data_IF_482486423429
#
_entry.id   IF_482486423429
#
_cell.length_a   1.000
_cell.length_b   1.000
_cell.length_c   1.000
_cell.angle_alpha   90.00
_cell.angle_beta   90.00
_cell.angle_gamma   90.00
#
_symmetry.space_group_name_H-M   'P 1'
#
loop_
_entity.id
_entity.type
_entity.pdbx_description
1 polymer ?
#
# COMPACT_ATOMS: atom_id res chain seq x y z
N UNK A 1 9.91 12.96 17.47
CA UNK A 1 10.51 11.55 16.78
C UNK A 1 10.73 11.36 15.24
N UNK A 2 11.81 10.60 14.66
CA UNK A 2 11.97 10.21 13.20
C UNK A 2 10.67 9.34 12.85
N UNK A 3 9.97 8.77 13.33
CA UNK A 3 9.12 7.85 12.93
C UNK A 3 7.58 8.41 12.87
N UNK A 4 7.39 9.89 13.88
CA UNK A 4 6.35 9.98 14.06
C UNK A 4 5.93 11.03 12.48
N UNK A 5 7.06 11.98 12.06
CA UNK A 5 6.98 12.44 10.86
C UNK A 5 7.18 11.73 9.08
N UNK A 6 7.79 10.36 9.31
CA UNK A 6 7.95 9.70 8.34
C UNK A 6 6.53 9.08 8.52
N UNK A 7 5.73 8.87 8.99
CA UNK A 7 3.61 8.32 9.25
C UNK A 7 3.20 8.97 8.18
N UNK A 8 3.38 10.72 8.51
CA UNK A 8 2.97 11.82 7.76
C UNK A 8 3.05 11.82 6.48
N UNK A 9 4.20 11.71 6.20
CA UNK A 9 4.67 12.10 4.41
C UNK A 9 4.29 10.18 4.18
N UNK A 10 4.32 9.32 4.96
CA UNK A 10 3.38 8.07 3.96
C UNK A 10 2.45 7.87 3.89
N UNK A 11 1.47 8.58 4.90
CA UNK A 11 -0.33 9.11 4.63
C UNK A 11 -0.21 10.17 3.86
N UNK A 12 0.38 10.97 3.54
CA UNK A 12 0.95 12.30 2.22
C UNK A 12 0.00 11.44 0.98
N UNK A 13 1.30 10.55 0.26
CA UNK A 13 1.58 9.77 -0.56
C UNK A 13 0.65 8.22 -0.40
N UNK A 14 -0.47 8.09 0.51
CA UNK A 14 -1.42 7.02 0.79
C UNK A 14 -2.38 7.16 0.11
N UNK A 15 -3.04 9.07 0.49
CA UNK A 15 -4.10 9.70 -0.11
C UNK A 15 -4.11 9.55 -1.14
N UNK A 16 -2.89 9.56 -2.18
CA UNK A 16 -3.22 9.39 -3.59
C UNK A 16 -4.00 8.65 -3.86
N UNK A 17 -3.39 6.94 -3.43
CA UNK A 17 -3.87 5.52 -3.53
C UNK A 17 -5.36 5.69 -2.89
N UNK A 18 -5.54 6.29 -1.93
CA UNK A 18 -7.34 6.62 -1.22
C UNK A 18 -8.18 6.60 -2.17
N UNK A 19 -7.78 8.01 -3.10
CA UNK A 19 -8.21 8.86 -3.92
C UNK A 19 -8.77 8.28 -4.76
N UNK A 20 -7.65 7.07 -5.23
CA UNK A 20 -7.72 6.44 -6.81
C UNK A 20 -9.17 5.33 -6.40
N UNK A 21 -8.48 4.16 -5.02
CA UNK A 21 -9.47 3.44 -4.61
C UNK A 21 -10.39 4.38 -4.60
N UNK A 22 -11.38 5.08 -4.13
CA UNK A 22 -12.57 5.52 -3.92
C UNK A 22 -13.25 5.90 -5.28
N UNK A 23 -12.33 6.04 -6.49
CA UNK A 23 -12.62 6.30 -7.79
C UNK A 23 -12.91 4.88 -7.97
N UNK A 24 -11.82 3.78 -7.93
CA UNK A 24 -12.12 2.61 -8.80
C UNK A 24 -13.69 1.98 -7.92
N UNK A 25 -13.58 1.92 -7.02
CA UNK A 25 -14.46 1.03 -6.15
C UNK A 25 -16.05 1.59 -6.99
N UNK A 26 -16.79 2.45 -6.98
CA UNK A 26 -17.87 2.86 -7.73
C UNK A 26 -17.76 2.31 -9.41
N UNK A 27 -16.90 2.52 -9.98
CA UNK A 27 -16.85 2.10 -11.14
C UNK A 27 -17.27 1.06 -11.37
N UNK A 28 -16.23 0.03 -10.88
CA UNK A 28 -16.32 -1.60 -10.64
C UNK A 28 -17.77 -1.84 -9.86
N UNK A 29 -18.17 -1.38 -9.13
CA UNK A 29 -19.84 -1.67 -8.43
C UNK A 29 -20.07 -1.84 -9.24
N UNK A 30 -20.55 -0.68 -10.66
CA UNK A 30 -21.39 -0.32 -11.75
C UNK A 30 -21.70 -1.11 -12.33
N UNK A 31 -20.39 -1.38 -12.86
CA UNK A 31 -20.01 -2.52 -14.35
C UNK A 31 -20.51 -3.90 -13.64
N UNK A 32 -19.94 -3.98 -12.07
CA UNK A 32 -20.48 -5.50 -11.74
C UNK A 32 -22.02 -5.50 -11.58
N UNK A 33 -22.57 -4.74 -11.05
CA UNK A 33 -24.18 -4.28 -11.31
C UNK A 33 -25.03 -4.37 -12.97
N UNK A 34 -24.18 -4.39 -13.65
CA UNK A 34 -24.56 -4.31 -15.08
C UNK A 34 -24.26 -5.89 -15.72
N UNK A 35 -23.33 -6.70 -14.78
CA UNK A 35 -22.96 -7.92 -14.89
C UNK A 35 -22.27 -7.45 -16.13
N UNK A 36 -21.43 -7.06 -16.24
CA UNK A 36 -20.88 -6.55 -18.51
C UNK A 36 -19.57 -7.02 -17.33
N UNK A 37 -18.77 -8.53 -17.57
CA UNK A 37 -17.49 -8.95 -17.71
C UNK A 37 -16.36 -8.26 -18.05
N UNK A 38 -16.29 -7.61 -19.01
CA UNK A 38 -15.21 -6.52 -20.10
C UNK A 38 -15.47 -5.67 -19.43
N UNK A 39 -16.21 -4.80 -19.21
CA UNK A 39 -16.14 -3.54 -17.76
C UNK A 39 -15.84 -3.65 -16.63
N UNK A 40 -15.63 -4.87 -16.00
CA UNK A 40 -15.13 -5.26 -14.35
C UNK A 40 -13.58 -5.59 -14.78
N UNK A 41 -13.25 -6.38 -15.65
CA UNK A 41 -12.20 -6.37 -16.77
C UNK A 41 -10.92 -5.27 -16.56
N UNK A 42 -11.97 -4.40 -17.53
CA UNK A 42 -11.59 -3.10 -18.26
C UNK A 42 -11.34 -2.52 -16.68
N UNK A 43 -12.14 -2.38 -16.13
CA UNK A 43 -11.90 -1.73 -14.45
C UNK A 43 -10.88 -1.82 -13.62
N UNK A 44 -10.41 -3.25 -13.33
CA UNK A 44 -9.57 -3.95 -12.93
C UNK A 44 -8.40 -3.43 -13.56
N UNK A 45 -8.08 -3.56 -14.44
CA UNK A 45 -7.35 -3.00 -15.35
C UNK A 45 -6.76 -1.72 -15.63
N UNK A 46 -7.28 -0.94 -16.12
CA UNK A 46 -7.26 0.46 -15.67
C UNK A 46 -6.71 1.26 -14.79
N UNK A 47 -7.31 0.39 -12.99
CA UNK A 47 -7.43 1.13 -11.61
C UNK A 47 -6.41 0.35 -11.63
N UNK A 48 -5.67 -0.58 -11.59
CA UNK A 48 -4.59 -1.07 -11.36
C UNK A 48 -3.02 -0.21 -12.22
N UNK A 49 -3.21 -0.33 -13.13
CA UNK A 49 -2.11 1.04 -14.40
C UNK A 49 -2.32 2.20 -13.57
N UNK A 50 -3.22 2.99 -13.58
CA UNK A 50 -3.55 4.59 -12.72
C UNK A 50 -2.61 4.12 -11.79
N UNK A 51 -3.14 3.22 -10.91
CA UNK A 51 -2.70 2.70 -9.40
C UNK A 51 -1.03 3.08 -9.35
N UNK A 52 -0.52 2.08 -10.08
CA UNK A 52 1.07 1.93 -10.48
C UNK A 52 1.62 3.43 -10.85
N UNK A 53 0.71 4.05 -12.19
CA UNK A 53 1.92 5.67 -12.42
C UNK A 53 1.42 6.22 -11.26
N UNK A 54 0.59 6.37 -10.81
CA UNK A 54 0.67 7.13 -9.56
C UNK A 54 1.15 7.17 -8.44
N UNK A 55 1.50 5.79 -8.14
CA UNK A 55 2.62 5.43 -7.18
C UNK A 55 3.93 5.83 -7.39
N UNK A 56 4.48 5.63 -8.83
CA UNK A 56 5.42 5.79 -9.57
C UNK A 56 6.01 6.96 -9.28
N UNK A 57 4.96 8.30 -9.65
CA UNK A 57 5.38 9.61 -9.40
C UNK A 57 5.06 10.09 -8.04
N UNK A 58 4.49 9.60 -6.91
CA UNK A 58 4.35 9.29 -5.54
C UNK A 58 5.99 9.57 -4.91
N UNK A 59 6.75 8.17 -5.62
CA UNK A 59 7.95 7.89 -5.13
C UNK A 59 8.85 8.72 -5.86
N UNK A 60 8.84 9.35 -6.94
CA UNK A 60 9.48 10.13 -7.60
C UNK A 60 9.49 11.77 -6.79
N UNK A 61 8.69 12.22 -6.60
CA UNK A 61 8.28 13.38 -5.78
C UNK A 61 8.94 12.95 -4.67
N UNK A 62 8.79 11.93 -3.46
CA UNK A 62 9.40 11.77 -2.47
C UNK A 62 10.72 11.49 -2.56
N UNK A 63 11.14 11.15 -3.58
CA UNK A 63 12.82 10.94 -3.71
C UNK A 63 13.40 12.16 -4.44
N UNK A 64 12.79 13.25 -5.27
CA UNK A 64 13.56 14.56 -5.47
C UNK A 64 13.61 15.67 -4.19
N UNK A 65 12.36 15.02 -3.52
CA UNK A 65 12.37 16.18 -2.86
C UNK A 65 11.87 16.04 -1.11
N UNK A 66 12.96 15.55 -0.77
CA UNK A 66 13.18 14.63 0.49
C UNK A 66 13.22 15.70 1.44
N UNK A 67 14.69 16.89 1.05
CA UNK A 67 14.69 17.16 1.72
C UNK A 67 13.93 18.59 1.98
N UNK A 68 12.76 18.97 1.03
CA UNK A 68 11.46 19.78 1.05
C UNK A 68 10.43 19.17 2.08
N UNK A 69 10.18 18.08 2.35
CA UNK A 69 9.72 16.94 3.48
C UNK A 69 9.85 17.00 4.72
N UNK A 70 11.57 16.56 4.65
CA UNK A 70 12.26 17.10 5.80
C UNK A 70 12.29 18.56 6.87
N UNK A 71 11.55 19.21 5.82
CA UNK A 71 12.12 20.73 6.36
C UNK A 71 10.06 20.99 6.25
N UNK A 72 9.77 20.75 5.72
CA UNK A 72 7.84 20.87 5.77
C UNK A 72 7.31 20.31 7.01
N UNK A 73 7.55 19.10 7.68
CA UNK A 73 7.14 18.18 8.80
C UNK A 73 8.60 18.44 9.72
N UNK A 74 9.40 19.68 9.72
CA UNK A 74 10.21 19.90 11.05
C UNK A 74 11.40 18.98 11.59
N UNK A 75 11.89 18.42 10.54
CA UNK A 75 12.72 17.00 10.78
C UNK A 75 14.34 16.88 11.83
N UNK A 76 14.50 18.90 12.15
CA UNK A 76 15.32 19.16 13.16
C UNK A 76 17.04 18.54 13.12
N UNK A 77 17.45 17.44 13.85
CA UNK A 77 18.63 17.06 13.50
C UNK A 77 18.36 15.58 13.51
N UNK A 78 17.47 15.10 12.90
CA UNK A 78 17.02 13.78 12.87
C UNK A 78 16.90 13.73 11.19
N UNK A 79 17.50 14.12 10.31
CA UNK A 79 17.14 15.20 8.89
C UNK A 79 17.84 13.68 8.17
N UNK A 80 18.89 13.41 8.42
CA UNK A 80 20.09 12.36 7.64
C UNK A 80 19.23 10.99 7.73
N UNK A 81 19.12 10.56 9.06
CA UNK A 81 18.48 9.23 9.68
C UNK A 81 17.10 9.16 8.59
N UNK A 82 16.08 10.62 8.57
CA UNK A 82 14.82 10.45 8.00
C UNK A 82 14.85 10.29 6.18
N UNK A 83 15.89 10.93 5.64
CA UNK A 83 16.28 11.28 4.55
C UNK A 83 16.29 9.30 4.09
N UNK A 84 17.57 8.99 4.80
CA UNK A 84 17.47 6.95 4.63
C UNK A 84 16.62 6.55 4.89
N UNK A 85 16.00 6.26 5.79
CA UNK A 85 14.74 5.88 5.93
C UNK A 85 13.43 5.79 5.06
N UNK A 86 13.79 7.11 4.23
CA UNK A 86 12.76 7.60 3.40
C UNK A 86 12.39 6.72 2.16
N UNK A 87 14.01 6.87 1.29
CA UNK A 87 14.56 5.83 0.30
C UNK A 87 14.21 4.59 0.81
N UNK A 88 14.29 3.43 1.82
CA UNK A 88 14.23 2.64 2.04
C UNK A 88 12.17 2.11 1.89
N UNK A 89 11.91 3.06 2.40
CA UNK A 89 10.21 3.19 2.00
C UNK A 89 9.30 3.77 1.27
N UNK A 90 10.58 4.57 0.46
CA UNK A 90 9.78 5.30 -0.73
C UNK A 90 9.68 3.39 -1.48
N UNK A 91 10.10 2.79 -1.79
CA UNK A 91 10.27 1.30 -2.59
C UNK A 91 8.84 0.74 -2.14
N UNK A 92 8.27 0.87 -0.65
CA UNK A 92 6.98 0.09 -0.37
C UNK A 92 5.62 0.62 -0.55
N UNK A 93 5.52 1.96 -1.11
CA UNK A 93 4.71 3.08 -1.38
C UNK A 93 4.30 2.25 -2.54
N UNK A 94 4.69 2.51 -3.40
CA UNK A 94 4.40 1.10 -5.10
C UNK A 94 3.38 -0.17 -4.20
N UNK A 95 3.93 -0.70 -3.53
CA UNK A 95 3.19 -1.66 -2.99
C UNK A 95 1.51 -1.48 -2.38
N UNK A 96 2.20 -0.44 -1.78
CA UNK A 96 1.05 -0.42 -0.64
C UNK A 96 0.09 0.55 -1.34
N UNK A 97 0.45 1.20 -2.71
CA UNK A 97 -1.21 1.72 -3.51
C UNK A 97 -1.87 0.59 -4.29
N UNK A 98 -0.77 -0.78 -4.70
CA UNK A 98 -1.70 -1.57 -5.29
C UNK A 98 -2.08 -2.86 -4.12
N UNK A 99 -2.03 -2.57 -2.80
CA UNK A 99 -3.20 -3.09 -1.54
C UNK A 99 -3.77 -2.67 -1.67
N UNK A 100 -4.15 -1.14 -1.64
CA UNK A 100 -5.04 -0.23 -1.54
C UNK A 100 -6.11 -0.23 -2.57
N UNK A 101 -5.71 -0.16 -3.49
CA UNK A 101 -6.68 -0.31 -5.04
C UNK A 101 -7.06 -1.83 -4.72
N UNK A 102 -6.91 -3.36 -4.80
CA UNK A 102 -7.11 -3.95 -4.01
C UNK A 102 -7.90 -3.94 -3.54
N UNK A 103 -8.15 -3.70 -1.89
CA UNK A 103 -9.40 -3.27 -1.30
C UNK A 103 -10.52 -2.82 -1.96
N UNK A 104 -10.21 -1.24 -2.87
CA UNK A 104 -11.97 -1.17 -3.47
C UNK A 104 -12.01 -1.84 -4.35
N UNK A 105 -10.93 -2.44 -5.38
CA UNK A 105 -11.36 -3.65 -5.92
C UNK A 105 -12.59 -5.12 -5.45
N UNK A 106 -11.99 -4.98 -4.61
CA UNK A 106 -12.46 -6.55 -3.41
C UNK A 106 -14.04 -5.22 -2.54
N UNK A 107 -14.01 -4.97 -2.31
CA UNK A 107 -15.66 -4.08 -2.00
C UNK A 107 -16.50 -3.77 -2.56
N UNK A 108 -15.87 -3.67 -4.19
CA UNK A 108 -16.91 -2.96 -5.68
C UNK A 108 -17.31 -4.61 -6.11
N UNK A 109 -16.58 -5.75 -5.82
CA UNK A 109 -17.09 -6.96 -6.05
C UNK A 109 -17.65 -7.95 -5.16
N UNK A 110 -18.18 -7.30 -4.14
CA UNK A 110 -18.92 -8.28 -3.33
C UNK A 110 -18.10 -9.01 -2.00
N UNK A 111 -16.91 -8.54 -2.71
CA UNK A 111 -15.31 -9.14 -1.95
C UNK A 111 -15.02 -8.70 -0.24
N UNK A 112 -15.86 -8.10 0.49
CA UNK A 112 -15.87 -7.21 1.84
C UNK A 112 -14.92 -7.80 2.78
N UNK A 113 -14.82 -9.37 2.85
CA UNK A 113 -14.20 -10.03 3.64
C UNK A 113 -12.52 -10.01 3.45
N UNK A 114 -12.21 -10.25 1.88
CA UNK A 114 -10.98 -10.44 1.38
C UNK A 114 -10.16 -9.13 1.28
N UNK A 115 -10.89 -7.68 1.12
CA UNK A 115 -10.54 -6.60 1.61
C UNK A 115 -9.91 -6.12 2.89
N UNK A 116 -11.09 -6.78 3.86
CA UNK A 116 -10.65 -6.63 5.13
C UNK A 116 -8.97 -7.72 5.72
N UNK A 117 -9.36 -8.91 5.04
CA UNK A 117 -7.72 -9.72 5.23
C UNK A 117 -7.00 -8.83 5.11
N UNK A 118 -6.65 -8.16 4.09
CA UNK A 118 -5.74 -7.32 3.09
C UNK A 118 -5.42 -6.17 4.47
N UNK A 119 -6.36 -5.22 4.66
CA UNK A 119 -6.15 -4.59 5.36
C UNK A 119 -5.56 -4.63 6.97
N UNK A 120 -5.81 -5.93 7.45
CA UNK A 120 -5.71 -6.61 8.99
C UNK A 120 -4.11 -7.17 8.68
N UNK A 121 -3.84 -7.83 7.54
CA UNK A 121 -2.37 -8.18 7.17
C UNK A 121 -1.34 -6.91 7.44
N UNK A 122 -1.52 -5.59 6.39
CA UNK A 122 -1.00 -4.95 6.08
C UNK A 122 -1.03 -4.03 7.99
N UNK A 123 -2.30 -3.54 8.25
CA UNK A 123 -1.81 -2.78 9.66
C UNK A 123 -2.01 -3.70 11.01
N UNK A 124 -1.81 -5.09 11.34
CA UNK A 124 -1.65 -5.87 12.34
C UNK A 124 -1.26 -6.98 12.26
N UNK A 125 -1.59 -8.14 11.73
CA UNK A 125 -1.41 -9.18 11.43
C UNK A 125 0.55 -9.19 11.70
N UNK A 126 0.80 -8.61 10.16
CA UNK A 126 2.19 -8.92 9.81
C UNK A 126 3.35 -7.71 10.30
N UNK A 127 3.15 -6.05 10.35
CA UNK A 127 3.29 -5.35 11.06
C UNK A 127 3.97 -5.36 12.27
N UNK A 128 2.83 -5.88 13.28
CA UNK A 128 2.92 -5.55 15.07
C UNK A 128 3.87 -6.93 15.08
N UNK A 129 3.83 -8.07 14.51
CA UNK A 129 5.20 -9.41 14.90
C UNK A 129 6.69 -8.65 14.44
N UNK A 130 6.22 -8.47 13.13
CA UNK A 130 7.59 -8.20 12.38
C UNK A 130 8.11 -6.59 13.30
N UNK A 131 7.29 -5.79 13.55
CA UNK A 131 8.01 -4.76 14.75
C UNK A 131 8.45 -5.15 15.82
N UNK A 132 7.71 -6.24 16.73
CA UNK A 132 8.24 -6.78 17.94
C UNK A 132 9.80 -7.60 17.34
N UNK A 133 9.98 -8.40 16.44
CA UNK A 133 11.06 -9.68 16.48
C UNK A 133 12.04 -8.31 15.86
N UNK A 134 12.06 -7.39 14.87
CA UNK A 134 13.17 -6.24 14.95
C UNK A 134 13.06 -5.32 16.41
N UNK A 135 12.37 -5.23 17.01
CA UNK A 135 13.03 -3.80 18.46
C UNK A 135 13.62 -5.27 19.16
N UNK A 136 13.28 -6.35 19.32
CA UNK A 136 14.21 -7.72 20.35
C UNK A 136 15.60 -7.89 19.11
N UNK A 137 15.97 -7.68 18.55
CA UNK A 137 16.91 -7.65 17.71
C UNK A 137 18.17 -6.05 17.51
N UNK A 138 16.91 -5.08 17.36
CA UNK A 138 18.07 -4.61 17.68
C UNK A 138 18.28 -4.11 18.67
N UNK A 139 17.34 -4.57 20.27
CA UNK A 139 17.77 -4.25 21.87
C UNK A 139 19.11 -4.98 22.16
N UNK A 140 19.23 -6.61 21.24
CA UNK A 140 20.40 -7.76 21.55
C UNK A 140 21.54 -7.11 20.84
N UNK A 141 21.52 -5.56 19.89
CA UNK A 141 22.86 -5.38 19.80
C UNK A 141 23.66 -5.80 18.39
N UNK A 142 22.81 -6.49 17.40
CA UNK A 142 23.47 -6.93 16.27
C UNK A 142 22.97 -6.04 14.87
N UNK A 143 22.11 -4.83 14.77
CA UNK A 143 21.98 -4.60 13.77
C UNK A 143 21.18 -3.22 14.10
N UNK A 144 21.76 -2.27 13.30
CA UNK A 144 20.98 -0.72 12.99
C UNK A 144 19.62 -0.39 13.06
N UNK A 145 18.96 0.62 13.65
CA UNK A 145 17.86 1.22 13.83
C UNK A 145 16.97 1.18 12.21
N UNK A 146 18.02 1.33 11.40
CA UNK A 146 17.26 0.78 9.64
C UNK A 146 16.61 -0.42 9.37
N UNK A 147 16.83 -1.63 10.58
CA UNK A 147 15.70 -2.51 10.20
C UNK A 147 14.36 -2.64 10.50
N UNK A 148 13.92 -1.69 11.26
CA UNK A 148 12.58 -1.59 11.65
C UNK A 148 11.98 -1.04 10.18
N UNK A 149 12.65 -0.11 9.83
CA UNK A 149 12.08 0.42 8.18
C UNK A 149 11.96 -0.78 7.49
N UNK A 150 12.39 -1.92 7.25
CA UNK A 150 12.27 -3.19 6.25
C UNK A 150 10.88 -4.17 6.59
N UNK A 151 10.40 -3.87 7.83
CA UNK A 151 9.30 -3.75 8.17
C UNK A 151 8.14 -3.86 7.48
N UNK A 152 8.30 -2.57 6.60
CA UNK A 152 7.24 -2.07 6.18
C UNK A 152 7.27 -2.32 4.35
N UNK A 153 8.25 -2.73 4.13
CA UNK A 153 8.43 -3.16 2.32
C UNK A 153 8.05 -4.74 2.43
N UNK A 154 8.84 -5.65 3.76
CA UNK A 154 7.98 -7.03 3.33
C UNK A 154 6.98 -6.50 3.95
N UNK A 155 6.09 -6.22 4.68
CA UNK A 155 4.64 -6.61 5.38
C UNK A 155 4.17 -6.08 3.89
N UNK A 156 4.41 -5.14 3.11
CA UNK A 156 3.35 -4.55 1.84
C UNK A 156 3.51 -5.57 0.80
N UNK A 157 4.79 -5.98 0.72
CA UNK A 157 4.94 -7.39 -0.49
C UNK A 157 4.17 -8.72 -0.02
N UNK A 158 4.58 -9.11 1.06
CA UNK A 158 3.60 -10.26 2.07
C UNK A 158 2.26 -9.90 1.70
N UNK A 159 1.87 -8.59 2.16
CA UNK A 159 0.14 -8.41 1.66
C UNK A 159 -0.26 -8.74 -0.22
N UNK A 160 1.09 -7.35 -0.83
CA UNK A 160 -0.04 -7.67 -2.25
C UNK A 160 0.42 -9.11 -3.06
N UNK A 161 0.91 -10.19 -2.08
CA UNK A 161 1.05 -11.48 -2.71
C UNK A 161 -0.33 -12.11 -2.52
N UNK A 162 -0.42 -12.01 -1.27
CA UNK A 162 -2.24 -12.40 -0.60
C UNK A 162 -3.11 -11.52 -1.57
N UNK A 163 -3.24 -10.50 -1.51
CA UNK A 163 -3.99 -9.66 -2.13
C UNK A 163 -3.90 -10.19 -4.36
N UNK A 164 -2.94 -10.34 -4.94
CA UNK A 164 -2.78 -10.94 -5.91
C UNK A 164 -3.91 -12.22 -5.88
N UNK A 165 -3.45 -13.33 -5.07
CA UNK A 165 -4.03 -14.76 -4.66
C UNK A 165 -5.32 -14.63 -5.02
N UNK A 166 -6.01 -13.55 -4.04
CA UNK A 166 -7.70 -13.27 -3.73
C UNK A 166 -7.90 -13.06 -4.83
N UNK A 167 -7.58 -11.97 -5.96
CA UNK A 167 -7.79 -11.49 -6.90
C UNK A 167 -7.93 -12.31 -8.25
N UNK A 168 -7.07 -13.30 -8.01
CA UNK A 168 -7.33 -14.58 -9.25
C UNK A 168 -8.64 -15.35 -8.76
N UNK A 169 -8.58 -15.57 -7.33
CA UNK A 169 -9.74 -16.52 -7.02
C UNK A 169 -11.22 -15.56 -7.29
N UNK A 170 -11.42 -13.99 -6.93
CA UNK A 170 -12.75 -13.19 -6.92
C UNK A 170 -12.93 -13.32 -8.93
N UNK A 171 -11.97 -13.35 -9.23
CA UNK A 171 -11.97 -13.12 -10.84
C UNK A 171 -12.75 -14.42 -11.49
N UNK A 172 -12.22 -15.86 -11.09
CA UNK A 172 -12.92 -17.12 -11.09
C UNK A 172 -14.06 -17.03 -10.84
N UNK A 173 -14.40 -16.89 -9.37
CA UNK A 173 -15.82 -17.06 -8.86
C UNK A 173 -16.92 -16.06 -8.96
N UNK A 174 -16.91 -14.92 -9.22
CA UNK A 174 -17.59 -13.61 -9.39
C UNK A 174 -17.55 -13.21 -10.72
N UNK A 175 -16.53 -13.39 -11.74
CA UNK A 175 -15.96 -12.71 -12.72
C UNK A 175 -16.46 -13.79 -13.94
N UNK A 176 -16.36 -14.76 -13.82
CA UNK A 176 -16.29 -15.40 -14.73
C UNK A 176 -17.69 -16.38 -14.70
N UNK A 177 -17.98 -16.68 -13.57
CA UNK A 177 -19.82 -16.94 -13.16
C UNK A 177 -20.60 -16.10 -13.81
N UNK A 178 -20.55 -14.97 -14.26
CA UNK A 178 -21.48 -13.85 -15.02
C UNK A 178 -21.40 -14.71 -16.13
N UNK A 179 -23.01 -14.61 -17.09
CA UNK A 179 -22.94 -15.34 -18.50
C UNK A 179 -22.78 -13.89 -19.54
#
# INVERSE_FOLDING_TARGET
TAYGLFYKVQQFVLFLAFGLRDAITPIIAFAYGMRSKKRIQDGIRYGLIYTVVLMILGIAITEILPGAFATLFNAGQSREYFIGAMRIISISFLFAGINVAYQGIYQALDGGIESLVISLLRQLIIILPLAGIFSAFVRNGQMGVSLIWWAFPITEVISCLVGYVFLKRIRKNNVDVLN
#
